data_IF_647948215302
#
_entry.id   IF_647948215302
#
_cell.length_a   1.000
_cell.length_b   1.000
_cell.length_c   1.000
_cell.angle_alpha   90.00
_cell.angle_beta   90.00
_cell.angle_gamma   90.00
#
_symmetry.space_group_name_H-M   'P 1'
#
loop_
_entity.id
_entity.type
_entity.pdbx_description
1 polymer ?
#
# COMPACT_ATOMS: atom_id res chain seq x y z
N UNK A 1 -83.17 17.11 -10.26
CA UNK A 1 -82.39 15.93 -10.00
C UNK A 1 -81.31 15.82 -10.99
N UNK A 2 -80.46 17.35 -11.85
CA UNK A 2 -79.73 17.21 -12.97
C UNK A 2 -78.84 17.33 -12.59
N UNK A 3 -78.61 17.65 -11.20
CA UNK A 3 -77.09 18.36 -10.28
C UNK A 3 -75.94 17.37 -10.48
N UNK A 4 -76.37 15.88 -9.85
CA UNK A 4 -75.94 14.44 -9.62
C UNK A 4 -75.56 14.24 -10.99
N UNK A 5 -76.21 14.15 -11.98
CA UNK A 5 -75.98 13.26 -13.14
C UNK A 5 -75.12 13.82 -13.89
N UNK A 6 -74.66 15.31 -13.70
CA UNK A 6 -73.40 16.21 -14.26
C UNK A 6 -72.29 15.56 -13.72
N UNK A 7 -72.46 15.76 -11.99
CA UNK A 7 -71.33 15.26 -11.40
C UNK A 7 -70.60 13.55 -11.22
N UNK A 8 -72.12 12.80 -11.35
CA UNK A 8 -71.30 11.24 -12.00
C UNK A 8 -71.16 10.90 -13.23
N UNK A 9 -71.44 11.76 -14.14
CA UNK A 9 -70.84 11.33 -15.39
C UNK A 9 -69.14 12.24 -15.70
N UNK A 10 -69.33 13.09 -14.86
CA UNK A 10 -67.60 13.66 -14.95
C UNK A 10 -66.83 12.49 -13.99
N UNK A 11 -67.44 11.99 -12.85
CA UNK A 11 -66.36 11.10 -11.49
C UNK A 11 -66.18 9.77 -12.90
N UNK A 12 -67.13 9.43 -13.17
CA UNK A 12 -67.25 8.41 -14.57
C UNK A 12 -65.75 8.56 -15.40
N UNK A 13 -65.53 10.14 -16.28
CA UNK A 13 -64.92 10.29 -17.19
C UNK A 13 -63.34 9.75 -16.35
N UNK A 14 -63.24 10.49 -15.00
CA UNK A 14 -61.82 10.85 -14.71
C UNK A 14 -61.43 9.05 -14.45
N UNK A 15 -62.46 8.60 -13.70
CA UNK A 15 -61.96 7.11 -13.91
C UNK A 15 -61.57 6.16 -15.10
N UNK A 16 -62.42 6.15 -15.86
CA UNK A 16 -62.17 5.68 -17.15
C UNK A 16 -61.12 6.36 -18.12
N UNK A 17 -60.51 7.87 -17.51
CA UNK A 17 -59.14 8.10 -18.14
C UNK A 17 -57.73 7.98 -17.30
N UNK A 18 -57.99 7.58 -16.00
CA UNK A 18 -57.49 7.17 -15.00
C UNK A 18 -57.09 5.50 -15.36
N UNK A 19 -58.00 4.37 -15.23
CA UNK A 19 -58.15 3.03 -15.79
C UNK A 19 -57.30 2.97 -17.84
N UNK A 20 -57.18 4.16 -18.34
CA UNK A 20 -56.77 4.02 -19.39
C UNK A 20 -55.48 4.36 -19.72
N UNK A 21 -54.76 5.56 -18.40
CA UNK A 21 -53.83 5.34 -18.23
C UNK A 21 -52.86 4.69 -17.46
N UNK A 22 -53.64 3.63 -16.52
CA UNK A 22 -53.19 2.67 -15.38
C UNK A 22 -52.38 1.11 -16.66
N UNK A 23 -53.89 0.89 -17.77
CA UNK A 23 -53.79 -0.27 -18.45
C UNK A 23 -53.25 -0.06 -20.26
N UNK A 24 -53.27 1.07 -20.16
CA UNK A 24 -51.96 1.74 -21.72
C UNK A 24 -50.78 1.41 -21.14
N UNK A 25 -50.37 0.76 -21.92
CA UNK A 25 -48.82 0.84 -22.06
C UNK A 25 -48.15 1.97 -22.49
N UNK A 26 -48.45 3.08 -21.85
CA UNK A 26 -47.94 4.58 -21.82
C UNK A 26 -46.60 4.06 -21.23
N UNK A 27 -45.41 4.54 -21.97
CA UNK A 27 -44.25 4.48 -21.65
C UNK A 27 -43.81 5.09 -20.18
N UNK A 28 -43.78 4.10 -19.48
CA UNK A 28 -43.30 4.28 -18.08
C UNK A 28 -42.55 5.31 -18.58
N UNK A 29 -42.42 6.86 -17.87
CA UNK A 29 -41.06 7.86 -17.61
C UNK A 29 -39.98 6.80 -17.84
N UNK A 30 -39.07 6.68 -18.64
CA UNK A 30 -38.12 6.32 -18.84
C UNK A 30 -37.52 7.46 -18.65
N UNK A 31 -37.61 7.86 -17.08
CA UNK A 31 -36.63 8.75 -16.95
C UNK A 31 -34.54 7.93 -17.08
N UNK A 32 -34.41 8.61 -18.64
CA UNK A 32 -33.66 8.04 -19.37
C UNK A 32 -32.42 7.82 -18.49
N UNK A 33 -31.68 7.68 -18.02
CA UNK A 33 -30.22 7.94 -17.67
C UNK A 33 -29.65 8.76 -18.31
N UNK A 34 -29.76 10.26 -17.73
CA UNK A 34 -29.52 11.33 -18.32
C UNK A 34 -28.73 10.78 -18.79
N UNK A 35 -27.99 10.74 -20.54
CA UNK A 35 -26.23 10.58 -20.89
C UNK A 35 -25.98 11.84 -20.93
N UNK A 36 -26.03 12.02 -19.75
CA UNK A 36 -24.86 13.43 -19.93
C UNK A 36 -23.71 13.20 -19.37
N UNK A 37 -22.65 12.67 -20.67
CA UNK A 37 -21.14 12.88 -20.68
C UNK A 37 -20.75 12.90 -19.52
N UNK A 38 -20.89 14.55 -18.66
CA UNK A 38 -20.24 15.09 -18.13
C UNK A 38 -20.58 14.70 -16.81
N UNK A 39 -21.93 14.10 -16.30
CA UNK A 39 -21.97 13.65 -14.77
C UNK A 39 -22.04 11.89 -14.96
N UNK A 40 -21.61 11.30 -16.05
CA UNK A 40 -20.70 10.11 -16.02
C UNK A 40 -19.40 10.24 -15.91
N UNK A 41 -18.63 11.20 -16.21
CA UNK A 41 -17.80 11.78 -16.10
C UNK A 41 -17.03 11.91 -14.57
N UNK A 42 -17.94 12.76 -14.31
CA UNK A 42 -17.53 13.78 -12.43
C UNK A 42 -17.61 12.16 -11.63
N UNK A 43 -19.30 11.34 -11.74
CA UNK A 43 -19.40 10.44 -11.11
C UNK A 43 -17.95 9.31 -10.98
N UNK A 44 -17.69 9.43 -12.02
CA UNK A 44 -16.55 8.36 -12.20
C UNK A 44 -15.75 8.62 -11.45
N UNK A 45 -15.16 10.09 -11.77
CA UNK A 45 -13.93 10.49 -10.81
C UNK A 45 -14.60 10.64 -9.42
N UNK A 46 -15.46 11.32 -9.11
CA UNK A 46 -15.73 10.62 -7.82
C UNK A 46 -15.69 9.78 -6.87
N UNK A 47 -16.36 8.93 -7.85
CA UNK A 47 -16.20 6.96 -7.19
C UNK A 47 -14.85 6.97 -7.32
N UNK A 48 -13.89 6.97 -8.12
CA UNK A 48 -11.96 6.89 -7.88
C UNK A 48 -11.78 7.22 -6.47
N UNK A 49 -11.93 8.59 -6.78
CA UNK A 49 -11.21 9.21 -5.34
C UNK A 49 -12.25 8.42 -4.36
N UNK A 50 -13.62 8.40 -3.89
CA UNK A 50 -13.81 7.62 -2.63
C UNK A 50 -13.33 6.05 -2.59
N UNK A 51 -13.33 5.83 -3.33
CA UNK A 51 -12.25 4.45 -3.25
C UNK A 51 -10.63 4.38 -3.12
N UNK A 52 -10.43 5.45 -3.78
CA UNK A 52 -8.95 5.71 -2.81
C UNK A 52 -8.60 6.26 -1.83
N UNK A 53 -9.89 7.46 -0.96
CA UNK A 53 -9.57 7.97 0.35
C UNK A 53 -10.22 6.57 1.06
N UNK A 54 -11.37 5.16 1.21
CA UNK A 54 -11.42 4.54 1.20
C UNK A 54 -10.02 3.80 1.95
N UNK A 55 -9.27 2.90 0.46
CA UNK A 55 -7.66 2.21 0.21
C UNK A 55 -6.87 3.34 1.73
N UNK A 56 -6.84 4.31 1.68
CA UNK A 56 -6.27 4.91 2.25
C UNK A 56 -6.05 4.56 3.61
N UNK A 57 -7.93 5.14 4.27
CA UNK A 57 -8.04 4.27 5.95
C UNK A 57 -7.23 2.88 5.85
N UNK A 58 -7.77 2.25 4.83
CA UNK A 58 -7.11 0.67 5.05
C UNK A 58 -5.87 0.63 4.80
N UNK A 59 -5.25 1.33 4.09
CA UNK A 59 -3.86 1.37 4.37
C UNK A 59 -2.91 1.41 5.64
N UNK A 60 -3.51 2.51 5.99
CA UNK A 60 -3.07 3.40 7.37
C UNK A 60 -2.73 2.22 8.55
N UNK A 61 -4.10 1.53 8.56
CA UNK A 61 -3.65 -0.01 9.69
C UNK A 61 -2.48 -1.02 9.48
N UNK A 62 -1.63 -0.80 8.04
CA UNK A 62 -0.84 -2.03 7.81
C UNK A 62 0.56 -0.74 7.92
N UNK A 63 0.75 -0.18 8.27
CA UNK A 63 1.58 1.18 8.07
C UNK A 63 1.92 1.52 9.50
N UNK A 64 3.01 1.14 9.99
CA UNK A 64 3.58 1.75 11.46
C UNK A 64 4.57 2.74 11.26
N UNK A 65 4.08 3.83 11.98
CA UNK A 65 5.28 4.74 12.31
C UNK A 65 6.54 4.36 13.14
N UNK A 66 7.54 4.57 12.92
CA UNK A 66 8.53 4.38 13.92
C UNK A 66 9.64 5.94 14.20
N UNK A 67 10.02 5.90 15.29
CA UNK A 67 10.31 6.95 16.39
C UNK A 67 11.71 6.71 14.67
N UNK A 68 12.22 8.29 14.84
CA UNK A 68 13.79 7.86 14.38
C UNK A 68 14.86 7.99 15.79
N UNK A 69 15.84 6.82 15.09
CA UNK A 69 16.82 6.95 15.98
C UNK A 69 17.57 7.86 16.12
N UNK A 70 17.90 7.70 17.64
CA UNK A 70 18.83 8.47 18.40
C UNK A 70 20.59 8.96 18.19
N UNK A 71 20.57 7.46 17.56
CA UNK A 71 21.48 7.80 16.86
C UNK A 71 21.86 7.25 15.56
N UNK A 72 22.75 8.33 14.73
CA UNK A 72 23.62 8.36 13.46
C UNK A 72 23.68 7.06 12.91
N UNK A 73 23.39 6.77 11.97
CA UNK A 73 23.53 5.49 11.20
C UNK A 73 25.37 5.18 11.03
N UNK A 74 25.89 6.24 10.89
CA UNK A 74 27.38 6.39 10.70
C UNK A 74 28.08 5.82 11.86
N UNK A 75 27.60 6.73 13.32
CA UNK A 75 28.17 6.41 14.40
C UNK A 75 28.17 4.99 14.97
N UNK A 76 26.23 4.60 14.19
CA UNK A 76 26.65 2.78 15.10
C UNK A 76 27.35 1.96 13.71
N UNK A 77 27.69 2.28 12.58
CA UNK A 77 28.36 1.37 11.93
C UNK A 77 29.48 1.37 12.18
N UNK A 78 30.56 2.68 12.74
CA UNK A 78 31.71 2.82 12.92
C UNK A 78 32.09 2.13 14.26
N UNK A 79 31.10 2.24 15.31
CA UNK A 79 31.04 1.08 16.35
C UNK A 79 31.21 -0.15 16.16
N UNK A 80 30.10 -0.68 15.24
CA UNK A 80 30.24 -2.13 14.63
C UNK A 80 31.01 -2.24 14.13
N UNK A 81 32.15 -1.66 13.39
CA UNK A 81 33.30 -2.36 12.83
C UNK A 81 34.35 -2.47 13.73
N UNK A 82 34.40 -2.00 14.99
CA UNK A 82 35.40 -2.31 15.77
C UNK A 82 34.69 -3.62 16.59
N UNK A 83 34.21 -4.25 16.58
CA UNK A 83 33.80 -5.14 17.70
C UNK A 83 33.29 -6.72 16.89
N UNK A 84 33.62 -6.58 15.36
CA UNK A 84 33.36 -7.65 14.61
C UNK A 84 34.16 -7.64 13.40
N UNK A 85 34.62 -8.92 13.01
CA UNK A 85 35.00 -9.54 11.86
C UNK A 85 34.84 -8.93 10.41
N UNK A 86 35.10 -8.86 9.77
CA UNK A 86 34.49 -8.13 8.51
C UNK A 86 34.33 -9.67 7.62
N UNK A 87 33.34 -9.33 6.92
CA UNK A 87 33.01 -10.44 5.77
C UNK A 87 33.37 -10.45 4.58
N UNK A 88 33.05 -11.72 3.69
CA UNK A 88 34.00 -11.31 2.67
C UNK A 88 32.67 -9.90 1.29
N UNK A 89 33.25 -9.13 0.77
CA UNK A 89 32.55 -8.42 -0.14
C UNK A 89 31.77 -8.99 -1.09
N UNK A 90 31.96 -10.21 -1.48
CA UNK A 90 31.03 -11.16 -2.21
C UNK A 90 30.07 -11.95 -1.59
N UNK A 91 29.74 -11.80 -0.03
CA UNK A 91 28.52 -11.88 0.52
C UNK A 91 27.34 -11.67 0.38
N UNK A 92 26.76 -12.60 0.00
CA UNK A 92 25.17 -12.46 -0.79
C UNK A 92 23.81 -12.83 0.71
N UNK A 93 24.73 -14.27 1.36
CA UNK A 93 23.57 -15.02 2.41
C UNK A 93 23.37 -16.23 1.47
N UNK A 94 22.47 -17.15 2.32
CA UNK A 94 22.02 -18.24 1.73
C UNK A 94 20.84 -18.22 0.76
N UNK A 95 21.02 -19.57 0.08
CA UNK A 95 19.41 -19.15 -0.77
C UNK A 95 18.14 -20.01 -0.62
N UNK A 96 17.30 -19.50 0.23
CA UNK A 96 16.81 -20.12 1.11
C UNK A 96 14.90 -19.20 0.73
N UNK A 97 14.22 -19.98 0.91
CA UNK A 97 12.72 -19.45 0.68
C UNK A 97 12.44 -18.72 2.31
N UNK A 98 12.99 -17.97 1.94
CA UNK A 98 12.25 -16.53 3.25
C UNK A 98 10.81 -16.41 3.14
N UNK A 99 10.32 -16.30 4.41
CA UNK A 99 8.48 -16.49 4.27
C UNK A 99 8.54 -14.85 5.38
N UNK A 100 7.09 -14.37 4.79
CA UNK A 100 6.78 -13.38 5.50
C UNK A 100 5.29 -13.83 6.01
N UNK A 101 5.13 -14.07 7.39
CA UNK A 101 3.31 -14.29 7.84
C UNK A 101 2.72 -13.53 7.92
N UNK A 102 0.98 -13.03 8.13
CA UNK A 102 0.47 -12.21 7.76
C UNK A 102 0.74 -11.70 9.13
N UNK A 103 0.60 -10.81 9.62
CA UNK A 103 0.40 -9.67 11.11
C UNK A 103 2.45 -9.54 11.52
N UNK A 104 2.91 -10.30 10.85
CA UNK A 104 4.51 -9.45 10.94
C UNK A 104 4.96 -8.31 10.40
N UNK A 105 5.61 -8.03 11.02
CA UNK A 105 6.26 -6.46 10.36
C UNK A 105 7.64 -7.31 9.36
N UNK A 106 8.11 -6.46 8.44
CA UNK A 106 8.99 -6.52 7.06
C UNK A 106 10.03 -6.08 8.16
N UNK A 107 10.64 -4.76 8.78
CA UNK A 107 11.09 -5.09 9.38
C UNK A 107 11.67 -6.62 10.26
N UNK A 108 11.23 -6.64 11.69
CA UNK A 108 11.32 -7.81 12.29
C UNK A 108 11.68 -9.17 11.42
N UNK A 109 10.59 -9.27 10.51
CA UNK A 109 10.94 -10.49 9.86
C UNK A 109 12.61 -10.61 9.05
N UNK A 110 13.15 -9.25 8.16
CA UNK A 110 14.09 -9.35 7.55
C UNK A 110 15.59 -8.92 8.83
N UNK A 111 15.47 -8.32 9.96
CA UNK A 111 16.29 -8.47 11.08
C UNK A 111 16.21 -10.19 11.40
N UNK A 112 15.26 -11.11 12.06
CA UNK A 112 15.25 -12.15 12.41
C UNK A 112 16.25 -13.11 11.25
N UNK A 113 16.10 -12.99 10.00
CA UNK A 113 17.03 -13.41 8.71
C UNK A 113 18.28 -13.28 9.05
N UNK A 114 18.65 -12.15 8.95
CA UNK A 114 20.03 -11.01 9.37
C UNK A 114 20.49 -11.58 10.57
N UNK A 115 19.78 -12.06 11.56
CA UNK A 115 20.40 -12.24 12.96
C UNK A 115 20.79 -14.28 12.76
N UNK A 116 19.90 -14.53 11.87
CA UNK A 116 20.17 -15.82 11.52
C UNK A 116 21.31 -15.94 11.22
N UNK A 117 21.84 -15.56 10.28
CA UNK A 117 23.21 -15.16 8.88
C UNK A 117 24.34 -14.34 9.80
N UNK A 118 23.86 -14.01 11.13
CA UNK A 118 25.30 -13.37 11.57
C UNK A 118 25.72 -11.87 10.97
N UNK A 119 24.68 -11.02 10.61
CA UNK A 119 24.45 -9.81 9.92
C UNK A 119 23.24 -9.40 11.04
N UNK A 120 23.81 -7.89 10.92
CA UNK A 120 23.00 -6.78 11.95
C UNK A 120 21.82 -6.00 11.00
N UNK A 121 20.25 -5.58 11.19
CA UNK A 121 19.68 -5.04 9.73
C UNK A 121 19.26 -3.70 10.50
N UNK A 122 20.30 -2.61 10.09
CA UNK A 122 19.80 -1.22 10.41
C UNK A 122 18.70 -0.75 9.66
N UNK A 123 17.75 -0.95 9.99
CA UNK A 123 16.19 -0.31 9.65
C UNK A 123 16.17 1.59 10.26
N UNK A 124 16.47 2.33 8.90
CA UNK A 124 16.41 3.93 9.47
C UNK A 124 15.72 4.56 8.08
N UNK A 125 14.36 4.12 8.51
CA UNK A 125 12.92 4.66 7.52
C UNK A 125 12.46 4.54 8.82
N UNK A 126 11.23 6.10 8.54
CA UNK A 126 10.25 6.44 9.56
C UNK A 126 9.65 5.38 9.27
N UNK A 127 8.96 4.82 8.82
CA UNK A 127 7.70 3.98 8.73
C UNK A 127 8.35 2.48 8.64
N UNK A 128 7.07 1.21 8.89
CA UNK A 128 7.52 0.03 8.76
C UNK A 128 6.25 -0.41 8.56
N UNK A 129 5.88 -1.88 7.81
CA UNK A 129 5.19 -2.14 7.15
C UNK A 129 4.80 -3.67 7.82
N UNK A 130 3.24 -3.85 8.39
CA UNK A 130 2.74 -5.19 8.49
C UNK A 130 2.37 -5.98 7.21
N UNK A 131 2.66 -7.26 7.30
CA UNK A 131 2.32 -7.89 6.38
C UNK A 131 1.06 -8.10 6.19
N UNK A 132 0.09 -8.12 5.45
CA UNK A 132 -1.27 -8.19 5.01
C UNK A 132 -1.59 -9.61 4.69
N UNK A 133 -0.94 -10.08 3.58
CA UNK A 133 -0.97 -11.64 3.27
C UNK A 133 0.53 -12.15 2.74
N UNK A 134 0.34 -13.21 3.85
CA UNK A 134 1.70 -13.95 3.21
C UNK A 134 2.19 -13.96 2.02
N UNK A 135 3.61 -13.90 2.19
CA UNK A 135 4.17 -14.08 0.88
C UNK A 135 5.70 -14.55 1.28
N UNK A 136 6.55 -14.68 0.36
CA UNK A 136 7.37 -15.71 -0.15
C UNK A 136 8.60 -15.04 -1.14
N UNK A 137 9.30 -15.44 -0.28
CA UNK A 137 10.68 -14.41 -0.95
C UNK A 137 12.24 -15.70 -1.59
N UNK A 138 12.02 -16.09 -2.44
CA UNK A 138 12.96 -16.80 -3.06
C UNK A 138 14.35 -16.57 -3.43
N UNK A 139 15.30 -16.09 -2.38
CA UNK A 139 16.49 -15.59 -3.40
C UNK A 139 17.34 -16.05 -1.56
N UNK A 140 18.80 -15.27 -2.38
CA UNK A 140 19.70 -14.71 -0.97
C UNK A 140 18.88 -13.42 -0.35
N UNK A 141 19.88 -12.95 0.97
CA UNK A 141 19.54 -12.09 2.16
C UNK A 141 19.44 -10.75 1.15
N UNK A 142 20.41 -10.58 0.38
CA UNK A 142 20.52 -9.31 -0.24
C UNK A 142 20.17 -9.03 -1.42
N UNK A 143 19.30 -9.96 -2.03
CA UNK A 143 18.37 -10.50 -2.72
C UNK A 143 16.92 -9.80 -2.24
N UNK A 144 16.73 -10.31 -1.33
CA UNK A 144 15.82 -10.29 -0.12
C UNK A 144 15.26 -8.88 0.47
N UNK A 145 15.91 -8.34 0.57
CA UNK A 145 16.45 -6.96 1.24
C UNK A 145 16.18 -6.18 0.05
N UNK A 146 16.97 -6.06 -1.24
CA UNK A 146 16.86 -5.07 -1.88
C UNK A 146 15.72 -5.31 -2.33
N UNK A 147 14.54 -6.25 -2.54
CA UNK A 147 13.14 -6.57 -3.26
C UNK A 147 12.23 -6.01 -2.20
N UNK A 148 12.06 -6.28 -0.63
CA UNK A 148 11.65 -5.34 0.22
C UNK A 148 11.23 -4.01 -0.16
N UNK A 149 13.12 -3.73 -0.26
CA UNK A 149 13.09 -2.11 -0.11
C UNK A 149 12.50 -1.40 -1.55
N UNK A 150 13.02 -2.00 -2.43
CA UNK A 150 12.14 -1.72 -3.81
C UNK A 150 10.79 -1.76 -3.72
N UNK A 151 10.12 -2.68 -3.16
CA UNK A 151 8.58 -3.01 -2.99
C UNK A 151 8.03 -1.92 -2.09
N UNK A 152 8.31 -0.86 -1.32
CA UNK A 152 7.94 -0.05 -0.34
C UNK A 152 8.40 1.23 -0.99
N UNK A 153 9.57 1.35 -1.91
CA UNK A 153 9.99 2.56 -2.16
C UNK A 153 9.66 3.84 -2.38
N UNK A 154 7.92 3.39 -2.79
CA UNK A 154 6.91 4.71 -3.56
C UNK A 154 6.40 5.05 -2.03
N UNK A 155 6.08 4.70 -1.18
CA UNK A 155 5.89 5.07 0.34
C UNK A 155 6.70 5.75 1.06
N UNK A 156 7.81 6.30 0.34
CA UNK A 156 8.63 7.08 1.19
C UNK A 156 8.92 8.39 0.33
N UNK A 157 9.09 9.44 0.79
CA UNK A 157 9.64 10.87 0.02
C UNK A 157 10.80 11.20 -0.51
N UNK A 158 11.82 10.06 -0.07
CA UNK A 158 12.97 10.20 -1.11
C UNK A 158 13.28 8.11 -1.64
N UNK A 159 13.93 8.01 -2.51
CA UNK A 159 14.86 6.71 -3.23
C UNK A 159 14.91 6.00 -1.68
N UNK A 160 14.30 4.81 -1.34
CA UNK A 160 14.94 3.38 -0.72
C UNK A 160 15.64 2.91 -0.91
N UNK A 161 17.09 2.98 -0.21
CA UNK A 161 18.47 2.51 -0.46
C UNK A 161 18.99 1.52 -0.08
N UNK A 162 18.94 0.32 -0.44
CA UNK A 162 19.69 -0.76 0.25
C UNK A 162 21.40 -0.96 0.65
N UNK A 163 22.11 -1.16 0.97
CA UNK A 163 23.40 -1.42 1.23
C UNK A 163 23.41 -3.01 2.00
N UNK A 164 24.82 -3.41 1.55
CA UNK A 164 25.52 -4.23 2.51
C UNK A 164 27.14 -4.18 3.01
N UNK A 165 27.42 -3.56 4.33
CA UNK A 165 28.59 -2.92 4.44
C UNK A 165 29.49 -4.28 5.57
N UNK A 166 29.90 -4.86 4.38
CA UNK A 166 30.92 -5.78 4.87
C UNK A 166 31.85 -5.46 5.77
N UNK A 167 32.16 -4.60 6.03
CA UNK A 167 33.52 -4.68 7.45
C UNK A 167 32.59 -4.19 8.70
N UNK A 168 31.18 -4.34 8.56
CA UNK A 168 30.09 -3.79 9.71
C UNK A 168 29.61 -5.24 10.28
N UNK A 169 29.68 -6.33 9.38
CA UNK A 169 28.61 -7.24 8.93
C UNK A 169 27.09 -6.55 9.44
N UNK A 170 26.96 -5.84 8.54
CA UNK A 170 26.00 -5.12 8.71
C UNK A 170 25.05 -4.88 7.15
N UNK A 171 23.73 -5.46 7.49
CA UNK A 171 22.72 -4.52 6.58
C UNK A 171 21.75 -3.44 6.31
N UNK A 172 21.82 -1.99 5.47
CA UNK A 172 21.17 -0.95 5.90
C UNK A 172 20.12 -0.76 4.76
N UNK A 173 18.99 -0.36 5.43
CA UNK A 173 18.05 0.24 4.76
C UNK A 173 17.79 1.38 5.08
N UNK A 174 17.54 2.34 4.04
CA UNK A 174 17.35 4.03 4.28
C UNK A 174 17.51 4.72 3.10
N UNK A 175 16.12 6.45 3.35
CA UNK A 175 16.10 7.29 2.39
C UNK A 175 17.22 8.23 2.29
N UNK A 176 18.16 8.31 3.11
CA UNK A 176 18.96 9.14 3.32
C UNK A 176 20.99 8.48 3.44
N UNK A 177 20.99 7.88 2.93
CA UNK A 177 22.54 7.38 3.13
C UNK A 177 23.58 8.60 3.05
N UNK A 178 24.57 8.20 4.24
CA UNK A 178 25.18 9.69 4.19
C UNK A 178 26.97 9.34 3.46
N UNK A 179 27.31 10.37 3.36
CA UNK A 179 28.61 9.84 2.45
C UNK A 179 29.86 8.47 2.97
N UNK A 180 29.16 8.14 4.47
CA UNK A 180 29.81 7.00 4.96
C UNK A 180 29.72 5.74 4.44
N UNK A 181 28.14 5.89 4.52
CA UNK A 181 27.08 4.48 4.11
C UNK A 181 28.44 4.41 2.81
N UNK A 182 27.62 5.33 1.68
CA UNK A 182 27.53 5.59 0.27
C UNK A 182 29.31 4.99 -0.14
N UNK A 183 30.10 5.25 0.51
CA UNK A 183 31.53 4.72 0.50
C UNK A 183 32.26 3.43 1.31
N UNK A 184 31.61 3.14 2.21
CA UNK A 184 32.15 2.02 3.36
C UNK A 184 31.38 0.78 2.76
N UNK A 185 29.91 0.95 2.10
CA UNK A 185 28.70 -0.26 2.06
C UNK A 185 28.85 -0.46 0.81
N UNK A 186 28.64 -1.26 0.10
CA UNK A 186 28.06 -1.87 -1.40
C UNK A 186 26.54 -1.53 -1.55
N UNK A 187 26.31 -0.59 -2.27
CA UNK A 187 24.86 -0.68 -2.73
C UNK A 187 24.38 -2.01 -3.47
N UNK A 188 23.09 -2.32 -3.14
CA UNK A 188 22.48 -3.69 -3.47
C UNK A 188 21.37 -3.23 -5.06
N UNK A 189 21.76 -3.89 -5.50
CA UNK A 189 20.99 -4.16 -7.23
C UNK A 189 20.99 -5.69 -7.87
N UNK A 190 19.86 -5.43 -8.02
CA UNK A 190 19.41 -6.95 -8.79
C UNK A 190 20.47 -7.06 -9.79
#
# INVERSE_FOLDING_TARGET
MWFWIRHLSFAAVLIALAVYFLVGDGSVFDIKKSKNAAAEGLSRFYSSIRNQVKSDTERDQFVLKLKTPEQTLDRVLAERARTVDPMPTNWTGEVEPRRFENGTTLKDVLNQYAKNEGIELYWYLNKDYVVKDHFRVDSNFTSALYQIGRAINDDFEHEVYTYFCHKQRAAVITELPSEFVRTNCLKLKV
#
